data_IF_058413243537
#
_entry.id   IF_058413243537
#
_cell.length_a   1.000
_cell.length_b   1.000
_cell.length_c   1.000
_cell.angle_alpha   90.00
_cell.angle_beta   90.00
_cell.angle_gamma   90.00
#
_symmetry.space_group_name_H-M   'P 1'
#
loop_
_entity.id
_entity.type
_entity.pdbx_description
1 polymer ?
#
# COMPACT_ATOMS: atom_id res chain seq x y z
N UNK A 1 45.14 -11.05 -36.57
CA UNK A 1 44.01 -10.10 -36.29
C UNK A 1 42.70 -10.74 -35.56
N UNK A 2 42.81 -10.12 -34.31
CA UNK A 2 42.91 -10.86 -33.08
C UNK A 2 40.52 -10.12 -32.96
N UNK A 3 39.71 -10.31 -33.74
CA UNK A 3 38.19 -9.74 -33.58
C UNK A 3 38.25 -10.07 -32.10
N UNK A 4 38.00 -8.82 -31.47
CA UNK A 4 37.52 -8.88 -29.80
C UNK A 4 36.62 -8.60 -30.17
N UNK A 5 35.63 -9.84 -30.38
CA UNK A 5 34.05 -9.16 -30.42
C UNK A 5 33.60 -8.75 -29.18
N UNK A 6 33.55 -7.63 -28.73
CA UNK A 6 32.89 -6.80 -27.31
C UNK A 6 31.66 -7.61 -27.29
N UNK A 7 31.06 -8.32 -27.20
CA UNK A 7 29.40 -8.12 -26.61
C UNK A 7 29.16 -7.85 -25.58
N UNK A 8 28.60 -6.70 -25.84
CA UNK A 8 27.80 -5.88 -24.88
C UNK A 8 26.94 -6.76 -24.43
N UNK A 9 26.62 -7.19 -23.45
CA UNK A 9 24.95 -7.50 -22.48
C UNK A 9 24.84 -6.53 -22.60
N UNK A 10 23.50 -5.81 -22.77
CA UNK A 10 22.66 -4.86 -22.03
C UNK A 10 21.92 -5.91 -20.90
N UNK A 11 21.93 -5.88 -19.68
CA UNK A 11 21.32 -5.87 -18.83
C UNK A 11 20.14 -4.99 -18.46
N UNK A 12 18.87 -5.38 -19.19
CA UNK A 12 17.79 -4.96 -19.40
C UNK A 12 17.45 -5.17 -17.51
N UNK A 13 17.46 -4.30 -16.67
CA UNK A 13 16.97 -4.59 -15.42
C UNK A 13 15.04 -4.57 -15.76
N UNK A 14 14.41 -5.60 -16.09
CA UNK A 14 12.87 -5.16 -15.79
C UNK A 14 12.81 -4.69 -14.42
N UNK A 15 12.17 -4.00 -14.53
CA UNK A 15 11.96 -2.72 -12.71
C UNK A 15 10.21 -3.37 -13.38
N UNK A 16 10.16 -4.54 -11.97
CA UNK A 16 8.96 -4.94 -11.51
C UNK A 16 8.07 -3.64 -11.10
N UNK A 17 6.86 -3.39 -11.91
CA UNK A 17 6.05 -2.54 -11.03
C UNK A 17 5.06 -3.16 -10.43
N UNK A 18 4.99 -2.71 -8.53
CA UNK A 18 4.43 -3.44 -7.67
C UNK A 18 3.18 -2.77 -7.70
N UNK A 19 2.17 -3.00 -7.26
CA UNK A 19 0.65 -2.65 -7.39
C UNK A 19 -0.21 -2.70 -5.77
N UNK A 20 -0.11 -1.39 -5.09
CA UNK A 20 -0.88 -1.04 -3.73
C UNK A 20 -2.42 -0.76 -3.94
N UNK A 21 -3.08 -1.36 -3.46
CA UNK A 21 -4.62 -1.47 -3.27
C UNK A 21 -4.57 -0.65 -2.07
N UNK A 22 -5.56 0.50 -1.89
CA UNK A 22 -5.63 1.25 -0.68
C UNK A 22 -7.53 1.50 -0.55
N UNK A 23 -8.27 1.59 0.68
CA UNK A 23 -9.11 1.86 1.10
C UNK A 23 -10.09 3.09 0.63
N UNK A 24 -9.22 3.92 1.42
CA UNK A 24 -9.48 5.27 0.84
C UNK A 24 -8.68 6.25 0.60
N UNK A 25 -9.09 7.21 -0.57
CA UNK A 25 -8.08 8.36 -0.94
C UNK A 25 -6.97 9.09 0.12
N UNK A 26 -7.16 9.00 1.58
CA UNK A 26 -6.34 10.04 2.41
C UNK A 26 -4.90 8.88 2.06
N UNK A 27 -5.26 7.68 2.32
CA UNK A 27 -3.77 6.73 2.42
C UNK A 27 -3.16 6.29 0.76
N UNK A 28 -4.64 6.58 0.02
CA UNK A 28 -3.76 6.62 -1.37
C UNK A 28 -2.71 7.87 -1.73
N UNK A 29 -2.98 9.00 -0.78
CA UNK A 29 -2.07 10.19 -1.22
C UNK A 29 -0.94 9.82 -0.14
N UNK A 30 -0.73 9.43 1.03
CA UNK A 30 0.45 8.81 1.78
C UNK A 30 1.27 7.82 0.99
N UNK A 31 0.25 6.87 0.53
CA UNK A 31 1.54 5.82 -0.10
C UNK A 31 1.84 6.39 -1.79
N UNK A 32 0.90 7.44 -2.28
CA UNK A 32 2.44 7.94 -3.66
C UNK A 32 3.10 8.95 -3.01
N UNK A 33 3.04 9.03 -1.84
CA UNK A 33 4.32 10.28 -1.84
C UNK A 33 5.66 9.14 -1.19
N UNK A 34 5.17 8.01 -0.53
CA UNK A 34 6.43 7.20 -0.50
C UNK A 34 6.74 6.15 -1.16
N UNK A 35 5.83 5.96 -2.08
CA UNK A 35 5.88 4.81 -3.61
C UNK A 35 7.11 6.09 -4.77
N UNK A 36 8.14 5.11 -5.01
CA UNK A 36 8.94 5.59 -5.96
C UNK A 36 7.68 5.74 -7.27
N UNK A 37 8.61 6.21 -8.23
CA UNK A 37 7.61 6.52 -9.54
C UNK A 37 7.71 4.91 -10.28
N UNK A 38 6.76 4.53 -10.88
CA UNK A 38 6.92 3.30 -12.08
C UNK A 38 6.12 2.61 -10.90
N UNK A 39 5.40 2.72 -9.99
CA UNK A 39 4.60 1.70 -9.12
C UNK A 39 3.29 2.45 -9.34
N UNK A 40 2.14 1.19 -8.95
CA UNK A 40 1.13 1.26 -9.10
C UNK A 40 0.26 1.82 -7.83
N UNK A 41 -0.77 2.67 -7.47
CA UNK A 41 -1.80 2.99 -6.36
C UNK A 41 -3.23 2.93 -6.71
N UNK A 42 -4.18 2.08 -6.10
CA UNK A 42 -5.66 1.89 -6.70
C UNK A 42 -6.05 2.25 -5.07
N UNK A 43 -6.89 3.07 -5.25
CA UNK A 43 -8.20 3.13 -4.45
C UNK A 43 -9.37 2.72 -4.79
N UNK A 44 -9.81 1.80 -3.80
CA UNK A 44 -11.16 0.79 -4.33
C UNK A 44 -12.18 1.76 -4.08
N UNK A 45 -12.10 2.71 -2.99
CA UNK A 45 -13.32 3.45 -3.27
C UNK A 45 -13.50 4.90 -4.01
N UNK A 46 -14.59 4.65 -5.04
CA UNK A 46 -14.32 6.20 -5.66
C UNK A 46 -14.66 7.71 -5.00
N UNK A 47 -14.17 8.14 -5.94
CA UNK A 47 -14.12 10.17 -5.39
C UNK A 47 -15.15 10.32 -5.04
N UNK A 48 -15.32 11.19 -4.00
CA UNK A 48 -16.45 11.31 -3.52
C UNK A 48 -17.62 10.48 -3.11
N UNK A 49 -17.07 9.15 -2.34
CA UNK A 49 -17.27 8.15 -1.56
C UNK A 49 -17.74 8.70 -0.42
N UNK A 50 -18.70 8.30 0.73
CA UNK A 50 -18.27 8.49 1.97
C UNK A 50 -17.89 6.84 2.37
N UNK A 51 -16.88 6.93 3.19
CA UNK A 51 -15.99 5.65 3.52
C UNK A 51 -16.73 4.56 4.42
N UNK A 52 -17.84 5.98 5.36
CA UNK A 52 -18.75 5.06 6.63
C UNK A 52 -19.97 4.68 6.29
N UNK A 53 -20.03 4.63 4.89
CA UNK A 53 -21.30 4.13 4.26
C UNK A 53 -20.92 2.87 3.09
N UNK A 54 -19.85 2.43 2.83
CA UNK A 54 -19.16 2.14 1.72
C UNK A 54 -19.68 0.38 1.90
N UNK A 55 -20.01 -0.05 1.08
CA UNK A 55 -19.78 -1.61 0.83
C UNK A 55 -19.04 -2.05 -0.53
N UNK A 56 -18.82 -3.23 0.11
CA UNK A 56 -17.56 -3.55 -0.90
C UNK A 56 -18.25 -4.91 -1.84
N UNK A 57 -18.01 -4.33 -2.87
CA UNK A 57 -17.90 -4.83 -4.42
C UNK A 57 -17.40 -5.94 -3.99
N UNK A 58 -17.99 -6.76 -5.64
CA UNK A 58 -17.02 -7.82 -5.86
C UNK A 58 -15.95 -7.60 -7.46
N UNK A 59 -16.36 -6.19 -7.32
CA UNK A 59 -15.72 -5.38 -8.07
C UNK A 59 -13.99 -5.23 -7.51
N UNK A 60 -14.17 -4.80 -6.46
CA UNK A 60 -13.10 -4.19 -5.61
C UNK A 60 -12.32 -5.42 -4.55
N UNK A 61 -13.00 -6.30 -4.80
CA UNK A 61 -12.47 -7.89 -4.65
C UNK A 61 -11.20 -8.53 -5.37
N UNK A 62 -11.84 -8.38 -6.64
CA UNK A 62 -10.84 -8.50 -8.02
C UNK A 62 -9.39 -7.75 -7.47
N UNK A 63 -9.82 -6.60 -7.41
CA UNK A 63 -8.85 -5.33 -7.14
C UNK A 63 -7.85 -5.63 -6.11
N UNK A 64 -8.19 -5.96 -5.18
CA UNK A 64 -7.56 -6.63 -3.76
C UNK A 64 -6.99 -8.16 -4.00
N UNK A 65 -7.81 -8.97 -4.77
CA UNK A 65 -7.05 -10.15 -4.81
C UNK A 65 -5.33 -9.76 -6.11
N UNK A 66 -5.75 -9.20 -7.01
CA UNK A 66 -4.76 -8.60 -7.98
C UNK A 66 -3.42 -7.81 -7.42
N UNK A 67 -4.00 -7.07 -6.14
CA UNK A 67 -2.44 -5.95 -5.79
C UNK A 67 -1.74 -7.43 -5.18
N UNK A 68 -0.67 -6.32 -4.81
CA UNK A 68 0.93 -6.80 -4.33
C UNK A 68 0.69 -6.91 -2.37
N UNK A 69 0.34 -5.34 -2.05
CA UNK A 69 -0.33 -5.08 -0.88
C UNK A 69 -1.52 -4.06 -0.90
N UNK A 70 -2.41 -4.61 0.16
CA UNK A 70 -3.96 -4.38 0.79
C UNK A 70 -3.26 -2.89 1.60
N UNK A 71 -3.82 -2.21 1.82
CA UNK A 71 -3.89 -1.03 2.90
C UNK A 71 -5.03 -0.45 3.33
N UNK A 72 -5.87 -0.74 4.58
CA UNK A 72 -6.79 -0.11 5.01
C UNK A 72 -6.73 0.37 6.51
N UNK A 73 -7.70 1.28 6.02
CA UNK A 73 -7.91 2.26 7.60
C UNK A 73 -8.08 1.36 8.94
N UNK A 74 -8.74 -0.11 8.76
CA UNK A 74 -9.20 -0.80 9.75
C UNK A 74 -10.21 -0.92 10.60
N UNK A 75 -11.09 0.21 10.38
CA UNK A 75 -12.11 0.41 10.83
C UNK A 75 -13.06 0.77 9.82
N UNK A 76 -12.87 0.31 8.50
CA UNK A 76 -14.18 -0.25 7.56
C UNK A 76 -14.94 -1.53 8.14
N UNK A 77 -16.03 -1.28 8.09
CA UNK A 77 -17.30 -2.51 8.59
C UNK A 77 -16.53 -3.82 7.80
N UNK A 78 -16.20 -3.91 6.92
CA UNK A 78 -15.54 -5.03 6.11
C UNK A 78 -14.37 -5.17 6.26
N UNK A 79 -13.73 -4.76 6.90
CA UNK A 79 -12.04 -4.56 6.63
C UNK A 79 -11.74 -5.94 7.38
N UNK A 80 -12.18 -6.09 8.66
CA UNK A 80 -11.78 -7.67 9.02
C UNK A 80 -12.12 -8.75 8.25
N UNK A 81 -13.62 -8.89 7.15
CA UNK A 81 -13.16 -9.70 5.98
C UNK A 81 -12.12 -9.49 5.08
N UNK A 82 -11.59 -8.58 4.85
CA UNK A 82 -10.40 -8.13 3.51
C UNK A 82 -9.65 -9.17 4.63
N UNK A 83 -8.89 -8.46 5.78
CA UNK A 83 -7.74 -9.11 6.39
C UNK A 83 -7.74 -10.49 6.39
N UNK A 84 -9.14 -10.66 6.95
CA UNK A 84 -8.97 -12.89 7.05
C UNK A 84 -9.16 -13.11 5.76
N UNK A 85 -9.41 -12.47 4.25
CA UNK A 85 -8.97 -13.04 3.34
C UNK A 85 -7.40 -13.33 2.51
N UNK A 86 -6.91 -12.15 2.74
CA UNK A 86 -5.55 -11.71 2.25
C UNK A 86 -4.74 -11.41 2.90
N UNK A 87 -4.78 -12.05 4.20
CA UNK A 87 -4.07 -12.10 5.58
C UNK A 87 -2.48 -11.67 5.14
N UNK A 88 -1.90 -12.49 4.54
CA UNK A 88 -0.22 -11.89 4.21
C UNK A 88 0.19 -10.70 3.35
N UNK A 89 -0.88 -10.13 2.81
CA UNK A 89 -0.73 -8.92 1.85
C UNK A 89 -1.43 -7.61 2.57
N UNK A 90 -2.44 -8.19 3.62
CA UNK A 90 -2.63 -6.91 4.08
C UNK A 90 -1.87 -5.97 4.95
N UNK A 91 -1.94 -4.36 5.17
CA UNK A 91 -1.96 -3.53 6.11
C UNK A 91 -2.68 -2.75 6.69
N UNK A 92 -3.07 -2.63 7.94
CA UNK A 92 -4.01 -1.92 8.73
C UNK A 92 -3.34 -0.66 9.53
N UNK A 93 -4.06 0.62 8.90
CA UNK A 93 -3.76 1.89 9.93
C UNK A 93 -3.85 1.64 11.24
N UNK A 94 -4.40 1.48 11.77
CA UNK A 94 -5.24 1.28 12.83
C UNK A 94 -4.50 0.68 13.60
N UNK A 95 -3.82 -0.68 13.07
CA UNK A 95 -3.28 -1.91 13.93
C UNK A 95 -2.00 -0.94 14.52
N UNK A 96 -1.66 -1.60 15.89
CA UNK A 96 -0.35 -1.40 16.60
C UNK A 96 -0.14 0.16 16.64
N UNK A 97 -0.85 1.20 16.51
CA UNK A 97 -1.00 2.79 16.66
C UNK A 97 -1.38 3.33 17.87
N UNK A 98 -2.73 2.39 18.17
CA UNK A 98 -3.89 2.91 18.96
C UNK A 98 -4.20 2.19 20.39
N UNK A 99 -4.04 2.36 21.91
CA UNK A 99 -4.51 1.48 22.24
C UNK A 99 -6.41 1.78 22.08
N UNK A 100 -6.70 0.47 22.46
CA UNK A 100 -8.03 0.16 22.52
C UNK A 100 -9.11 1.43 22.69
N UNK A 101 -8.43 1.72 24.08
CA UNK A 101 -9.37 3.15 24.35
C UNK A 101 -9.76 4.00 24.28
N UNK A 102 -8.82 4.56 22.42
CA UNK A 102 -9.48 5.68 21.95
C UNK A 102 -9.82 5.50 20.44
N UNK A 103 -10.80 4.28 20.87
CA UNK A 103 -11.45 4.02 20.00
C UNK A 103 -12.81 4.51 19.16
N UNK A 104 -12.69 5.53 19.29
CA UNK A 104 -13.32 6.77 19.15
C UNK A 104 -13.07 7.79 17.85
N UNK A 105 -12.41 7.79 17.29
CA UNK A 105 -11.86 8.90 16.19
C UNK A 105 -11.01 7.75 15.17
N UNK A 106 -12.52 7.51 14.10
CA UNK A 106 -11.92 6.35 12.61
C UNK A 106 -11.52 7.86 11.26
N UNK A 107 -11.12 8.62 12.17
CA UNK A 107 -10.18 10.00 11.17
C UNK A 107 -8.68 9.90 11.31
N UNK A 108 -8.09 8.81 11.55
CA UNK A 108 -6.93 8.72 11.91
C UNK A 108 -5.71 9.38 11.34
N UNK A 109 -5.51 9.54 10.19
CA UNK A 109 -4.67 10.26 9.29
C UNK A 109 -5.06 11.81 9.17
N UNK A 110 -5.84 12.27 9.96
CA UNK A 110 -5.54 13.52 10.14
C UNK A 110 -4.73 14.18 11.05
N UNK A 111 -4.37 12.90 12.46
CA UNK A 111 -2.81 13.64 13.06
C UNK A 111 -1.92 13.29 12.00
N UNK A 112 -0.79 14.36 12.09
CA UNK A 112 0.53 13.88 11.48
C UNK A 112 1.20 13.07 12.12
N UNK A 113 1.28 12.77 13.68
CA UNK A 113 1.93 11.72 14.49
C UNK A 113 1.43 10.95 14.05
N UNK A 114 0.22 9.94 13.58
CA UNK A 114 -0.06 9.19 12.90
C UNK A 114 0.09 8.55 11.56
N UNK A 115 0.26 9.57 10.63
CA UNK A 115 0.82 9.73 9.31
C UNK A 115 1.96 9.21 9.55
N UNK A 116 2.86 9.75 10.12
CA UNK A 116 4.76 9.90 10.76
C UNK A 116 4.91 8.24 11.24
N UNK A 117 3.93 7.60 11.63
CA UNK A 117 4.11 6.68 12.35
C UNK A 117 4.00 5.41 11.25
N UNK A 118 2.38 5.60 10.52
CA UNK A 118 2.00 4.37 9.54
C UNK A 118 3.27 4.63 8.05
N UNK A 119 3.36 6.05 8.19
CA UNK A 119 4.75 6.27 6.97
C UNK A 119 5.60 5.02 7.01
N UNK A 120 6.42 5.53 8.39
CA UNK A 120 7.25 4.16 8.49
C UNK A 120 6.84 2.86 8.45
N UNK A 121 6.01 2.11 9.26
CA UNK A 121 5.39 1.02 8.83
C UNK A 121 5.36 0.88 6.92
N UNK A 122 4.94 1.36 6.47
CA UNK A 122 4.96 1.64 4.86
C UNK A 122 6.23 1.66 4.52
N UNK A 123 7.03 2.29 4.60
CA UNK A 123 8.12 1.73 4.15
C UNK A 123 9.38 0.56 3.98
N UNK A 124 8.86 -0.04 5.91
CA UNK A 124 9.54 -0.83 6.41
C UNK A 124 9.10 -1.87 5.47
N UNK A 125 7.70 -1.88 5.12
CA UNK A 125 6.92 -2.92 4.40
C UNK A 125 7.34 -3.00 2.68
N UNK A 126 7.31 -1.83 2.43
CA UNK A 126 7.67 -1.86 0.64
C UNK A 126 9.77 -2.09 0.87
N UNK A 127 10.18 -2.04 1.55
CA UNK A 127 11.90 -2.46 1.68
C UNK A 127 11.60 -3.72 1.42
N UNK A 128 10.76 -4.55 1.71
CA UNK A 128 10.81 -5.77 2.05
C UNK A 128 10.27 -6.42 0.98
N UNK A 129 9.63 -6.15 0.57
CA UNK A 129 9.22 -5.93 -1.12
C UNK A 129 9.69 -5.94 -2.50
N UNK A 130 10.38 -4.96 -2.04
CA UNK A 130 11.10 -3.80 -3.39
C UNK A 130 12.26 -3.74 -2.93
N UNK A 131 13.34 -4.99 -2.51
CA UNK A 131 14.61 -4.93 -1.85
C UNK A 131 15.57 -3.73 -2.71
N UNK A 132 15.45 -3.77 -4.26
CA UNK A 132 16.21 -2.97 -5.50
C UNK A 132 16.04 -1.99 -4.83
N UNK A 133 14.97 -0.79 -4.42
CA UNK A 133 14.88 0.44 -3.84
C UNK A 133 14.55 0.53 -2.35
N UNK A 134 15.24 -0.56 -1.45
CA UNK A 134 15.57 -0.49 -0.24
C UNK A 134 15.73 0.98 0.40
N UNK A 135 16.94 1.69 -0.33
CA UNK A 135 17.60 2.70 0.31
C UNK A 135 16.96 3.85 0.38
N UNK A 136 15.95 3.70 -0.62
CA UNK A 136 14.96 4.90 -0.66
C UNK A 136 13.80 5.07 0.53
N UNK A 137 13.96 3.97 1.24
CA UNK A 137 12.80 3.58 2.11
C UNK A 137 13.53 3.94 3.71
N UNK A 138 14.86 4.06 3.75
CA UNK A 138 15.32 4.40 5.10
C UNK A 138 15.25 6.05 5.02
#
# INVERSE_FOLDING_TARGET
>A
MRWLSTMFLLFCSLALSITIAVSIRPLELIVKHILPEGHSVVCIMDKGTNPHLYQLKTSDLRILNEADVIVLVGLEEWAKKVVDMFTDKTMVFADDIFEKDFEQNEHLWLDPVNVLLFSHKLMLRFSQIEPASAERFD
#
